data_IF_640848638040
#
_entry.id   IF_640848638040
#
_cell.length_a   1.000
_cell.length_b   1.000
_cell.length_c   1.000
_cell.angle_alpha   90.00
_cell.angle_beta   90.00
_cell.angle_gamma   90.00
#
_symmetry.space_group_name_H-M   'P 1'
#
loop_
_entity.id
_entity.type
_entity.pdbx_description
1 polymer ?
#
# COMPACT_ATOMS: atom_id res chain seq x y z
N UNK A 1 2.12 -17.64 23.37
CA UNK A 1 3.05 -18.23 22.52
C UNK A 1 3.65 -17.16 21.19
N UNK A 2 5.19 -16.92 21.11
CA UNK A 2 5.56 -16.02 20.22
C UNK A 2 5.20 -16.29 18.74
N UNK A 3 4.94 -15.21 17.98
CA UNK A 3 4.57 -15.06 16.63
C UNK A 3 5.20 -14.11 15.53
N UNK A 4 5.51 -13.48 14.78
CA UNK A 4 6.16 -12.58 14.13
C UNK A 4 5.91 -11.23 14.03
N UNK A 5 4.95 -10.84 15.11
CA UNK A 5 4.96 -9.64 15.62
C UNK A 5 4.85 -9.36 17.46
N UNK A 6 5.82 -10.54 17.56
CA UNK A 6 6.12 -10.53 19.39
C UNK A 6 7.42 -9.51 19.54
N UNK A 7 7.49 -9.10 18.69
CA UNK A 7 8.86 -8.56 18.62
C UNK A 7 8.66 -6.78 18.77
N UNK A 8 7.53 -6.51 17.67
CA UNK A 8 7.22 -5.39 17.89
C UNK A 8 6.11 -4.57 18.99
N UNK A 9 4.81 -5.78 19.37
CA UNK A 9 4.29 -5.74 20.47
C UNK A 9 5.61 -5.32 22.15
N UNK A 10 6.22 -5.94 21.76
CA UNK A 10 7.33 -5.15 22.91
C UNK A 10 7.52 -3.40 23.15
N UNK A 11 7.59 -2.70 22.06
CA UNK A 11 7.51 -2.04 21.77
C UNK A 11 6.75 -0.75 21.32
N UNK A 12 5.27 -1.32 21.30
CA UNK A 12 4.43 -0.77 21.09
C UNK A 12 2.96 -0.89 22.08
N UNK A 13 3.16 -2.23 22.97
CA UNK A 13 2.33 -2.81 23.70
C UNK A 13 1.10 -3.31 22.57
N UNK A 14 0.40 -4.31 23.31
CA UNK A 14 -1.10 -5.25 23.04
C UNK A 14 -2.20 -4.27 22.20
N UNK A 15 -2.15 -3.24 22.86
CA UNK A 15 -3.75 -2.53 22.54
C UNK A 15 -2.84 -1.77 21.20
N UNK A 16 -1.60 -1.27 20.78
CA UNK A 16 -1.19 -0.91 19.61
C UNK A 16 -1.42 -1.81 18.52
N UNK A 17 -1.34 -2.96 18.79
CA UNK A 17 -1.10 -4.20 18.07
C UNK A 17 -1.99 -4.74 17.89
N UNK A 18 -3.30 -4.75 18.52
CA UNK A 18 -4.86 -4.88 18.24
C UNK A 18 -5.51 -3.56 17.02
N UNK A 19 -4.96 -2.76 17.55
CA UNK A 19 -5.82 -1.45 16.84
C UNK A 19 -5.20 -1.67 15.21
N UNK A 20 -3.85 -2.44 14.93
CA UNK A 20 -3.23 -2.18 13.70
C UNK A 20 -3.88 -3.87 12.80
N UNK A 21 -4.31 -4.91 13.78
CA UNK A 21 -4.74 -5.94 13.62
C UNK A 21 -5.99 -5.43 12.91
N UNK A 22 -7.18 -4.98 13.29
CA UNK A 22 -8.38 -4.36 13.02
C UNK A 22 -8.75 -3.37 12.14
N UNK A 23 -7.32 -2.24 11.53
CA UNK A 23 -7.27 -1.11 11.00
C UNK A 23 -7.16 -1.89 9.03
N UNK A 24 -7.58 -0.46 8.71
CA UNK A 24 -8.04 -1.24 6.86
C UNK A 24 -6.99 0.17 6.19
N UNK A 25 -6.40 -0.35 5.50
CA UNK A 25 -5.31 0.71 5.03
C UNK A 25 -5.22 0.55 3.27
N UNK A 26 -5.48 1.66 2.50
CA UNK A 26 -5.78 1.96 1.12
C UNK A 26 -4.41 2.06 0.63
N UNK A 27 -3.96 1.80 -0.44
CA UNK A 27 -2.46 1.84 -1.08
C UNK A 27 -2.69 1.82 -2.61
N UNK A 28 -2.48 3.21 -2.99
CA UNK A 28 -2.85 3.85 -3.99
C UNK A 28 -1.36 4.08 -5.23
N UNK A 29 -1.15 2.97 -5.82
CA UNK A 29 0.31 2.62 -6.42
C UNK A 29 1.18 1.70 -5.78
N UNK A 30 1.72 0.84 -6.79
CA UNK A 30 2.38 -0.92 -5.86
C UNK A 30 3.97 -0.68 -6.30
N UNK A 31 4.50 0.68 -6.93
CA UNK A 31 5.17 0.58 -7.44
C UNK A 31 6.93 0.55 -6.25
N UNK A 32 7.88 1.92 -6.84
CA UNK A 32 9.12 1.72 -5.96
C UNK A 32 8.94 2.67 -4.57
N UNK A 33 7.61 3.05 -4.50
CA UNK A 33 7.58 3.14 -3.23
C UNK A 33 6.05 2.84 -2.37
N UNK A 34 5.03 2.21 -2.95
CA UNK A 34 3.99 1.52 -2.47
C UNK A 34 4.46 0.38 -2.22
N UNK A 35 5.35 -0.13 -2.96
CA UNK A 35 5.59 -1.59 -2.35
C UNK A 35 6.34 -1.78 -1.35
N UNK A 36 7.51 -0.87 -0.91
CA UNK A 36 8.04 -0.87 0.42
C UNK A 36 6.62 -0.41 1.39
N UNK A 37 6.19 0.29 1.63
CA UNK A 37 4.86 0.77 2.11
C UNK A 37 3.67 -0.57 2.59
N UNK A 38 3.86 -1.25 1.31
CA UNK A 38 2.83 -3.13 1.50
C UNK A 38 3.80 -3.64 2.85
N UNK A 39 5.01 -4.02 2.24
CA UNK A 39 5.88 -4.36 2.95
C UNK A 39 6.03 -3.99 4.42
N UNK A 40 6.09 -2.84 4.56
CA UNK A 40 5.96 -2.31 6.18
C UNK A 40 5.05 -2.58 6.98
N UNK A 41 3.80 -2.47 6.41
CA UNK A 41 2.59 -2.43 7.31
C UNK A 41 2.28 -3.99 7.22
N UNK A 42 2.80 -4.71 6.54
CA UNK A 42 2.33 -6.21 6.59
C UNK A 42 3.29 -6.86 7.75
N UNK A 43 4.20 -6.32 7.77
CA UNK A 43 5.25 -7.08 8.85
C UNK A 43 5.14 -6.11 10.70
N UNK A 44 4.49 -4.73 10.12
CA UNK A 44 3.86 -4.02 11.62
C UNK A 44 2.23 -4.81 11.90
N UNK A 45 1.76 -5.62 10.83
CA UNK A 45 0.54 -6.55 11.46
C UNK A 45 -0.88 -5.68 11.19
N UNK A 46 -1.12 -4.94 9.80
CA UNK A 46 -1.98 -4.25 9.37
C UNK A 46 -2.80 -5.42 9.16
N UNK A 47 -4.44 -5.66 9.36
CA UNK A 47 -5.22 -6.57 9.14
C UNK A 47 -5.95 -6.52 7.83
N UNK A 48 -6.09 -5.32 7.44
CA UNK A 48 -6.67 -5.66 5.97
C UNK A 48 -5.94 -4.27 5.10
N UNK A 49 -5.35 -4.82 3.65
CA UNK A 49 -4.94 -4.40 2.96
C UNK A 49 -5.54 -4.18 1.50
N UNK A 50 -5.75 -2.84 1.03
CA UNK A 50 -6.48 -2.52 -0.41
C UNK A 50 -5.25 -2.38 -1.48
N UNK A 51 -5.11 -3.10 -1.84
CA UNK A 51 -4.01 -2.55 -3.10
C UNK A 51 -4.52 -2.35 -4.42
N UNK A 52 -4.12 -0.92 -4.97
CA UNK A 52 -4.26 -0.39 -5.85
C UNK A 52 -3.37 0.19 -6.89
N UNK A 53 -3.52 -0.65 -8.20
CA UNK A 53 -2.71 -0.49 -9.34
C UNK A 53 -2.47 -1.37 -10.32
N UNK A 54 -2.83 -0.63 -11.77
CA UNK A 54 -2.99 -1.67 -13.02
C UNK A 54 -1.95 -1.95 -13.38
N UNK A 55 -1.10 -1.76 -13.33
CA UNK A 55 0.32 -2.18 -13.85
C UNK A 55 0.98 -3.74 -13.43
N UNK A 56 1.69 -4.01 -14.38
CA UNK A 56 2.40 -5.14 -14.82
C UNK A 56 4.14 -5.08 -14.09
N UNK A 57 4.53 -5.97 -13.46
CA UNK A 57 5.64 -5.99 -13.25
C UNK A 57 6.77 -5.96 -14.76
N UNK A 58 7.33 -5.21 -15.17
CA UNK A 58 8.10 -5.29 -15.82
C UNK A 58 9.58 -5.37 -15.82
N UNK A 59 10.82 -5.69 -16.69
CA UNK A 59 12.03 -5.44 -16.37
C UNK A 59 12.95 -4.21 -15.90
N UNK A 60 12.48 -3.50 -16.17
CA UNK A 60 13.16 -1.89 -15.91
C UNK A 60 12.22 -1.80 -14.19
N UNK A 61 11.28 -1.90 -13.36
CA UNK A 61 11.44 -2.09 -12.70
C UNK A 61 12.18 -2.74 -11.36
N UNK A 62 12.67 -4.18 -11.93
CA UNK A 62 13.52 -4.41 -10.95
C UNK A 62 14.91 -3.60 -9.92
N UNK A 63 15.04 -2.20 -10.55
CA UNK A 63 16.19 -1.69 -10.34
C UNK A 63 15.95 -1.33 -8.77
N UNK A 64 14.25 -1.29 -8.47
CA UNK A 64 13.59 0.35 -7.36
C UNK A 64 12.55 -0.52 -6.51
N UNK A 65 11.64 -1.68 -7.70
CA UNK A 65 10.62 -1.99 -6.66
C UNK A 65 10.67 -3.46 -6.40
N UNK A 66 10.05 -3.34 -4.91
CA UNK A 66 10.55 -4.80 -4.22
C UNK A 66 9.95 -5.88 -4.26
N UNK A 67 8.92 -5.70 -5.14
CA UNK A 67 8.07 -7.31 -5.64
C UNK A 67 8.53 -7.43 -6.97
N UNK A 68 9.38 -6.53 -7.46
CA UNK A 68 10.31 -7.01 -9.12
C UNK A 68 10.67 -7.73 -9.03
N UNK A 69 10.86 -8.77 -9.50
CA UNK A 69 12.43 -10.11 -9.60
C UNK A 69 12.15 -10.66 -11.12
N UNK A 70 12.72 -11.56 -11.29
CA UNK A 70 13.08 -12.05 -12.63
C UNK A 70 11.80 -12.98 -12.81
N UNK A 71 11.50 -13.72 -11.54
CA UNK A 71 10.11 -14.76 -11.81
C UNK A 71 8.64 -13.99 -11.37
N UNK A 72 8.78 -12.81 -11.72
CA UNK A 72 7.38 -11.95 -11.55
C UNK A 72 7.36 -11.05 -12.81
N UNK A 73 8.10 -10.97 -13.53
CA UNK A 73 7.97 -10.10 -14.81
C UNK A 73 6.61 -10.65 -16.00
N UNK A 74 5.68 -9.17 -16.12
CA UNK A 74 4.72 -10.04 -16.42
C UNK A 74 3.21 -10.23 -15.46
N UNK A 75 3.34 -10.19 -14.39
CA UNK A 75 2.29 -10.42 -13.33
C UNK A 75 1.93 -9.10 -13.12
N UNK A 76 1.03 -8.96 -12.38
CA UNK A 76 0.18 -7.68 -11.61
C UNK A 76 0.88 -7.54 -10.30
N UNK A 77 1.08 -6.32 -10.16
CA UNK A 77 1.59 -5.47 -8.95
C UNK A 77 0.74 -5.87 -7.81
N UNK A 78 -0.45 -5.97 -8.28
CA UNK A 78 -1.09 -6.12 -6.82
C UNK A 78 -1.09 -7.88 -6.82
N UNK A 79 -0.90 -8.50 -7.83
CA UNK A 79 -1.15 -10.00 -7.34
C UNK A 79 -0.31 -10.38 -7.07
N UNK A 80 1.44 -10.18 -7.05
CA UNK A 80 2.85 -10.21 -6.47
C UNK A 80 2.47 -9.34 -5.09
N UNK A 81 2.03 -8.35 -5.11
CA UNK A 81 2.05 -7.78 -3.88
C UNK A 81 1.34 -8.70 -2.58
N UNK A 82 0.05 -8.80 -2.96
CA UNK A 82 -0.96 -9.99 -2.00
C UNK A 82 -0.16 -11.08 -2.04
N UNK A 83 0.41 -11.68 -2.69
CA UNK A 83 1.00 -13.64 -2.76
C UNK A 83 2.22 -13.20 -1.78
N UNK A 84 2.90 -11.87 -1.56
CA UNK A 84 4.02 -11.50 -0.65
C UNK A 84 3.46 -10.92 0.38
N UNK A 85 2.49 -10.34 0.68
CA UNK A 85 1.71 -9.90 2.16
C UNK A 85 1.19 -11.16 3.21
N UNK A 86 0.07 -12.29 2.26
CA UNK A 86 -0.19 -13.75 2.79
C UNK A 86 0.63 -14.11 3.06
N UNK A 87 2.24 -14.13 2.54
CA UNK A 87 3.38 -15.43 3.47
C UNK A 87 4.02 -14.58 4.38
N UNK A 88 3.91 -13.79 4.53
CA UNK A 88 4.34 -12.60 5.68
C UNK A 88 3.59 -12.61 6.75
N UNK A 89 2.07 -12.43 6.85
CA UNK A 89 0.73 -12.05 7.14
C UNK A 89 0.10 -13.32 6.64
N UNK A 90 -0.28 -14.13 6.85
CA UNK A 90 -1.47 -15.17 6.18
C UNK A 90 -2.93 -14.77 6.74
N UNK A 91 -3.11 -14.21 8.30
CA UNK A 91 -4.31 -13.27 8.57
C UNK A 91 -5.02 -12.34 8.13
N UNK A 92 -3.62 -11.53 6.77
CA UNK A 92 -4.25 -10.42 6.95
C UNK A 92 -5.41 -10.67 5.78
N UNK A 93 -6.22 -9.99 5.72
CA UNK A 93 -7.08 -9.95 4.27
C UNK A 93 -6.47 -8.52 3.30
N UNK A 94 -6.50 -9.58 2.17
CA UNK A 94 -5.84 -8.17 0.72
C UNK A 94 -7.01 -8.19 -0.03
N UNK A 95 -7.26 -6.87 -0.36
CA UNK A 95 -8.25 -6.71 -1.56
C UNK A 95 -7.32 -6.02 -2.54
N UNK A 96 -7.81 -6.72 -3.93
CA UNK A 96 -6.42 -6.11 -4.92
C UNK A 96 -7.55 -5.68 -5.83
N UNK A 97 -7.05 -4.80 -6.69
CA UNK A 97 -7.89 -3.81 -7.72
C UNK A 97 -6.69 -3.61 -8.67
N UNK A 98 -7.37 -4.05 -9.94
CA UNK A 98 -6.45 -4.15 -11.25
C UNK A 98 -6.70 -2.32 -11.82
N UNK A 99 -6.37 -1.63 -11.38
CA UNK A 99 -7.01 0.20 -11.66
C UNK A 99 -6.42 1.10 -11.96
N UNK A 100 -5.81 1.51 -12.63
CA UNK A 100 -5.84 3.01 -12.85
C UNK A 100 -6.50 4.13 -12.14
N UNK A 101 -5.93 4.77 -11.25
CA UNK A 101 -6.97 5.76 -10.47
C UNK A 101 -6.49 7.52 -11.06
N UNK A 102 -8.05 7.37 -11.15
CA UNK A 102 -8.29 8.63 -11.73
C UNK A 102 -9.79 9.21 -11.16
N UNK A 103 -10.13 10.03 -11.24
CA UNK A 103 -11.29 10.95 -10.61
C UNK A 103 -12.54 10.27 -11.64
N UNK A 104 -12.43 9.51 -12.74
CA UNK A 104 -13.34 8.90 -13.26
C UNK A 104 -13.49 6.89 -12.64
N UNK A 105 -12.40 6.88 -11.78
CA UNK A 105 -12.62 5.78 -11.50
C UNK A 105 -12.47 5.88 -9.95
N UNK A 106 -12.57 6.72 -9.52
CA UNK A 106 -12.91 7.48 -7.72
C UNK A 106 -13.76 7.22 -7.40
N UNK A 107 -15.15 6.50 -7.72
CA UNK A 107 -16.29 5.64 -7.59
C UNK A 107 -16.19 4.29 -6.83
N UNK A 108 -15.45 4.03 -7.66
CA UNK A 108 -15.05 2.48 -7.15
C UNK A 108 -14.55 2.10 -5.32
N UNK A 109 -14.08 3.76 -4.95
CA UNK A 109 -13.69 3.54 -3.30
C UNK A 109 -14.17 4.28 -2.79
N UNK A 110 -14.85 3.48 -1.77
CA UNK A 110 -15.42 4.31 -0.34
C UNK A 110 -14.39 4.85 0.46
N UNK A 111 -13.88 6.09 0.71
CA UNK A 111 -12.48 6.25 1.78
C UNK A 111 -13.50 5.90 3.08
N UNK A 112 -14.34 6.14 3.45
CA UNK A 112 -15.05 5.90 4.36
C UNK A 112 -14.58 5.00 5.50
N UNK A 113 -14.38 3.66 4.82
CA UNK A 113 -14.05 2.67 4.87
C UNK A 113 -12.34 2.72 5.68
N UNK A 114 -11.61 3.37 4.94
CA UNK A 114 -10.57 3.24 5.20
C UNK A 114 -10.06 3.86 6.69
N UNK A 115 -9.14 3.18 7.34
CA UNK A 115 -8.63 3.83 8.82
C UNK A 115 -7.49 4.79 7.99
N UNK A 116 -6.74 4.89 7.09
CA UNK A 116 -5.47 4.94 6.77
C UNK A 116 -5.59 4.88 4.88
N UNK A 117 -5.36 6.23 4.10
CA UNK A 117 -4.82 6.38 2.81
C UNK A 117 -3.29 6.06 2.61
N UNK A 118 -2.91 5.96 1.52
CA UNK A 118 -1.97 6.22 1.06
C UNK A 118 -1.13 6.12 -0.11
N UNK A 119 -1.21 7.50 -0.68
CA UNK A 119 -0.97 7.97 -1.97
C UNK A 119 0.73 7.74 -2.65
N UNK A 120 0.75 6.99 -3.25
CA UNK A 120 2.42 6.24 -3.88
C UNK A 120 1.76 6.44 -5.48
N UNK A 121 0.89 6.79 -5.88
CA UNK A 121 0.66 7.05 -7.39
C UNK A 121 1.88 8.29 -7.75
N UNK A 122 2.29 8.67 -9.50
CA UNK A 122 3.12 9.76 -9.72
C UNK A 122 2.59 10.59 -10.66
N UNK A 123 0.85 10.08 -11.35
CA UNK A 123 0.16 11.50 -11.30
C UNK A 123 -1.01 12.40 -10.70
N UNK A 124 -0.72 13.82 -11.36
CA UNK A 124 -0.97 14.95 -10.44
C UNK A 124 -2.69 15.05 -10.25
N UNK A 125 -3.04 14.36 -11.64
CA UNK A 125 -4.45 14.66 -10.91
C UNK A 125 -5.04 13.59 -10.47
N UNK A 126 -4.49 12.50 -10.30
CA UNK A 126 -4.77 11.59 -9.62
C UNK A 126 -4.74 11.77 -7.60
N UNK A 127 -3.39 12.18 -7.57
CA UNK A 127 -2.58 12.51 -6.17
C UNK A 127 -3.64 13.96 -5.40
N UNK A 128 -4.39 14.83 -6.25
CA UNK A 128 -4.97 15.86 -6.22
C UNK A 128 -6.73 15.02 -5.35
N UNK A 129 -7.27 14.53 -6.26
CA UNK A 129 -8.07 13.65 -6.19
C UNK A 129 -8.13 13.23 -5.41
N UNK A 130 -6.97 12.46 -5.24
CA UNK A 130 -6.62 11.60 -3.42
C UNK A 130 -6.93 11.91 -2.30
N UNK A 131 -6.15 13.11 -2.52
CA UNK A 131 -6.53 14.15 -1.10
C UNK A 131 -7.82 14.85 -0.75
N UNK A 132 -8.75 15.25 -1.84
CA UNK A 132 -9.89 15.88 -2.03
C UNK A 132 -10.91 14.59 -1.42
N UNK A 133 -10.82 13.63 -1.93
CA UNK A 133 -11.63 12.28 -1.48
C UNK A 133 -11.39 11.83 -0.09
N UNK A 134 -9.82 12.34 0.39
CA UNK A 134 -9.63 12.05 1.79
C UNK A 134 -10.71 12.58 2.91
N UNK A 135 -9.98 14.00 2.10
CA UNK A 135 -10.36 15.37 3.18
C UNK A 135 -12.20 15.61 3.06
N UNK A 136 -12.91 14.77 2.63
CA UNK A 136 -14.54 14.88 1.93
C UNK A 136 -15.19 13.72 3.08
N UNK A 137 -14.23 12.50 3.43
CA UNK A 137 -14.65 11.36 4.28
C UNK A 137 -13.63 11.49 5.74
N UNK A 138 -13.03 13.07 5.73
CA UNK A 138 -12.17 13.16 6.49
C UNK A 138 -11.14 11.62 7.53
N UNK A 139 -10.86 11.17 6.06
CA UNK A 139 -9.97 9.64 6.32
C UNK A 139 -8.65 10.70 5.87
N UNK A 140 -7.56 9.95 7.32
CA UNK A 140 -6.10 10.29 7.13
C UNK A 140 -5.10 9.50 5.59
N UNK A 141 -5.06 11.09 5.34
CA UNK A 141 -3.58 10.35 3.99
C UNK A 141 -2.52 11.02 4.31
N UNK A 142 -1.41 9.94 3.66
CA UNK A 142 -0.36 10.65 3.39
C UNK A 142 -0.15 10.58 1.74
N UNK A 143 1.12 11.34 1.54
CA UNK A 143 0.94 11.27 0.11
C UNK A 143 2.77 11.52 -0.28
N UNK A 144 3.39 10.78 -0.90
CA UNK A 144 4.92 10.31 -1.09
C UNK A 144 5.10 11.55 -2.32
N UNK A 145 4.33 12.79 -2.71
CA UNK A 145 4.37 13.18 -3.62
C UNK A 145 5.14 13.00 -4.69
N UNK A 146 6.09 13.93 -5.45
CA UNK A 146 6.94 13.36 -6.30
C UNK A 146 8.39 12.42 -5.92
N UNK A 147 8.85 11.37 -6.15
CA UNK A 147 10.65 10.85 -5.94
C UNK A 147 10.71 11.02 -6.68
N UNK A 148 10.90 11.18 -8.27
CA UNK A 148 11.61 10.88 -9.38
C UNK A 148 12.82 12.40 -9.54
N UNK A 149 13.65 11.63 -10.07
CA UNK A 149 15.24 13.40 -10.23
C UNK A 149 14.98 13.51 -8.93
N UNK A 150 15.24 13.03 -7.72
CA UNK A 150 15.76 13.89 -6.56
C UNK A 150 16.80 13.59 -5.94
N UNK A 151 17.68 13.74 -6.29
CA UNK A 151 19.23 13.22 -5.98
C UNK A 151 19.87 14.07 -4.49
N UNK A 152 19.47 14.94 -4.13
CA UNK A 152 19.44 14.85 -2.68
C UNK A 152 18.48 15.27 -2.23
N UNK A 153 18.51 14.38 -1.13
CA UNK A 153 17.45 14.03 0.00
C UNK A 153 16.92 15.81 1.14
N UNK A 154 17.78 16.50 1.20
CA UNK A 154 17.89 17.86 1.72
C UNK A 154 16.74 18.68 1.17
#
# INVERSE_FOLDING_TARGET
MLDQFSRTQLLVGKEAMDRLANSRVAIFGIGGVGGYVVEALARSGVGTLDLIDDDKICLTNLNRQIIATRSTIGKYKVDVAKARVLDINPKATVNTYQTFYVPETAEQFDFSQYDYVVDAIDTVTGKINLVMQAQQTNTPIISSMGAGNKMDPT
#
